data_IF_939654400452
#
_entry.id   IF_939654400452
#
_cell.length_a   1.000
_cell.length_b   1.000
_cell.length_c   1.000
_cell.angle_alpha   90.00
_cell.angle_beta   90.00
_cell.angle_gamma   90.00
#
_symmetry.space_group_name_H-M   'P 1'
#
loop_
_entity.id
_entity.type
_entity.pdbx_description
1 polymer ?
#
# COMPACT_ATOMS: atom_id res chain seq x y z
N UNK A 1 -29.01 13.05 28.96
CA UNK A 1 -28.66 13.45 27.45
C UNK A 1 -28.40 12.80 27.01
N UNK A 2 -28.92 12.25 26.16
CA UNK A 2 -28.99 10.98 24.69
C UNK A 2 -27.73 11.26 23.91
N UNK A 3 -26.52 10.47 24.26
CA UNK A 3 -25.53 10.68 22.96
C UNK A 3 -26.27 9.70 21.79
N UNK A 4 -26.15 10.56 20.74
CA UNK A 4 -26.62 10.52 19.60
C UNK A 4 -25.48 9.55 19.32
N UNK A 5 -25.81 8.47 18.90
CA UNK A 5 -24.96 7.28 18.17
C UNK A 5 -24.70 7.40 16.89
N UNK A 6 -23.57 8.61 16.64
CA UNK A 6 -22.94 8.80 15.18
C UNK A 6 -23.52 7.95 13.94
N UNK A 7 -24.05 7.57 13.29
CA UNK A 7 -23.83 6.62 11.69
C UNK A 7 -22.84 7.74 10.84
N UNK A 8 -23.39 6.99 9.81
CA UNK A 8 -22.02 6.54 9.20
C UNK A 8 -22.52 8.34 8.29
N UNK A 9 -23.17 9.28 8.63
CA UNK A 9 -23.25 10.69 8.11
C UNK A 9 -22.89 11.67 8.80
N UNK A 10 -22.54 11.17 10.17
CA UNK A 10 -21.79 11.97 11.46
C UNK A 10 -20.72 13.20 11.38
N UNK A 11 -20.22 13.68 10.04
CA UNK A 11 -18.99 14.37 9.87
C UNK A 11 -18.62 15.47 10.78
N UNK A 12 -19.65 16.06 11.27
CA UNK A 12 -19.06 17.28 12.21
C UNK A 12 -18.72 16.55 13.87
N UNK A 13 -20.00 15.34 13.83
CA UNK A 13 -19.76 14.71 15.30
C UNK A 13 -18.28 13.75 15.36
N UNK A 14 -17.81 13.43 14.18
CA UNK A 14 -16.30 12.88 14.40
C UNK A 14 -15.44 13.88 14.41
N UNK A 15 -15.37 14.81 13.87
CA UNK A 15 -14.52 15.95 14.49
C UNK A 15 -14.21 16.51 15.91
N UNK A 16 -15.44 16.68 16.43
CA UNK A 16 -16.19 17.30 17.44
C UNK A 16 -15.24 16.22 18.50
N UNK A 17 -15.35 14.90 18.10
CA UNK A 17 -15.40 13.87 19.05
C UNK A 17 -13.83 13.62 18.97
N UNK A 18 -13.17 13.94 17.75
CA UNK A 18 -11.51 13.92 17.35
C UNK A 18 -10.85 14.89 18.78
N UNK A 19 -11.82 16.31 18.49
CA UNK A 19 -11.06 17.04 19.02
C UNK A 19 -11.08 17.56 21.04
N UNK A 20 -12.24 16.60 21.25
CA UNK A 20 -12.58 15.74 22.81
C UNK A 20 -11.55 15.14 23.18
N UNK A 21 -11.41 13.97 22.10
CA UNK A 21 -10.15 13.25 22.56
C UNK A 21 -8.69 13.81 22.51
N UNK A 22 -8.83 15.04 22.63
CA UNK A 22 -7.39 15.43 22.48
C UNK A 22 -6.32 15.66 21.51
N UNK A 23 -7.04 15.65 20.04
CA UNK A 23 -6.60 15.14 19.18
C UNK A 23 -6.14 16.99 18.52
N UNK A 24 -7.01 18.06 18.69
CA UNK A 24 -6.76 19.03 18.39
C UNK A 24 -5.85 19.79 17.52
N UNK A 25 -4.72 19.57 17.95
CA UNK A 25 -3.14 20.08 17.58
C UNK A 25 -2.77 19.14 16.20
N UNK A 26 -3.42 17.91 16.13
CA UNK A 26 -3.30 16.63 15.16
C UNK A 26 -4.11 17.22 13.85
N UNK A 27 -5.18 17.52 14.18
CA UNK A 27 -6.11 18.24 13.45
C UNK A 27 -6.07 19.63 12.15
N UNK A 28 -5.53 20.51 12.97
CA UNK A 28 -4.78 22.12 12.50
C UNK A 28 -3.81 21.62 11.71
N UNK A 29 -3.08 21.12 12.54
CA UNK A 29 -1.69 20.44 11.50
C UNK A 29 -2.03 19.80 10.10
N UNK A 30 -3.45 18.92 10.22
CA UNK A 30 -3.89 18.41 9.04
C UNK A 30 -4.48 19.15 7.97
N UNK A 31 -5.30 20.21 8.42
CA UNK A 31 -5.93 21.41 7.58
C UNK A 31 -4.52 22.53 7.17
N UNK A 32 -4.17 22.37 8.02
CA UNK A 32 -2.59 23.17 6.87
C UNK A 32 -1.80 22.32 6.11
N UNK A 33 -1.88 21.21 6.27
CA UNK A 33 -0.39 20.01 5.63
C UNK A 33 -1.61 20.01 4.34
N UNK A 34 -2.47 19.51 4.29
CA UNK A 34 -3.81 19.25 3.31
C UNK A 34 -4.87 20.18 2.99
N UNK A 35 -4.28 20.99 2.07
CA UNK A 35 -5.48 21.71 2.25
C UNK A 35 -6.41 21.51 1.18
N UNK A 36 -8.15 21.41 1.08
CA UNK A 36 -8.47 20.80 0.61
C UNK A 36 -9.10 21.31 -0.38
N UNK A 37 -9.52 21.09 -1.62
CA UNK A 37 -9.91 21.28 -2.89
C UNK A 37 -11.56 21.31 -3.55
N UNK A 38 -11.91 21.84 -4.15
CA UNK A 38 -13.54 22.20 -4.60
C UNK A 38 -14.28 20.49 -4.33
N UNK A 39 -13.36 19.68 -3.43
CA UNK A 39 -14.71 18.38 -3.22
C UNK A 39 -14.20 17.80 -1.51
N UNK A 40 -14.03 18.79 -0.67
CA UNK A 40 -13.47 18.26 0.35
C UNK A 40 -12.16 17.57 0.26
N UNK A 41 -11.40 17.62 -0.25
CA UNK A 41 -10.42 16.55 -0.23
C UNK A 41 -8.74 17.15 -1.26
N UNK A 42 -7.94 16.62 -0.65
CA UNK A 42 -6.89 17.14 -1.14
C UNK A 42 -6.72 17.21 -2.78
N UNK A 43 -6.44 18.18 -3.42
CA UNK A 43 -6.21 17.98 -4.72
C UNK A 43 -4.91 17.14 -4.92
N UNK A 44 -5.11 15.53 -5.57
CA UNK A 44 -4.27 14.27 -5.09
C UNK A 44 -4.36 13.52 -5.77
N UNK A 45 -3.65 12.69 -6.49
CA UNK A 45 -4.23 11.35 -7.00
C UNK A 45 -4.52 10.26 -6.02
N UNK A 46 -4.88 9.09 -6.21
CA UNK A 46 -4.87 8.13 -5.30
C UNK A 46 -3.74 7.76 -4.68
N UNK A 47 -3.75 7.62 -3.38
CA UNK A 47 -2.37 7.06 -3.26
C UNK A 47 -1.70 5.73 -3.43
N UNK A 48 -2.44 4.93 -3.36
CA UNK A 48 -2.24 3.73 -4.07
C UNK A 48 -0.87 3.81 -5.88
N UNK A 49 -1.16 5.03 -6.50
CA UNK A 49 -0.24 5.44 -7.46
C UNK A 49 1.15 5.61 -7.09
N UNK A 50 0.82 6.38 -5.68
CA UNK A 50 2.44 7.05 -5.34
C UNK A 50 3.15 5.74 -5.06
N UNK A 51 2.66 5.03 -3.83
CA UNK A 51 3.44 3.28 -3.65
C UNK A 51 3.75 2.72 -4.96
N UNK A 52 3.01 2.53 -5.61
CA UNK A 52 3.30 1.59 -7.01
C UNK A 52 3.97 2.17 -7.91
N UNK A 53 4.23 3.18 -7.88
CA UNK A 53 5.22 4.26 -8.91
C UNK A 53 6.42 4.21 -8.27
N UNK A 54 6.77 3.77 -6.95
CA UNK A 54 7.99 3.81 -6.25
C UNK A 54 8.12 2.45 -6.44
N UNK A 55 7.71 1.27 -6.36
CA UNK A 55 7.65 -0.16 -6.52
C UNK A 55 8.22 -0.86 -8.17
N UNK A 56 7.64 0.04 -9.45
CA UNK A 56 7.75 -0.29 -10.12
C UNK A 56 9.01 -0.19 -10.64
N UNK A 57 9.70 0.92 -10.04
CA UNK A 57 11.27 1.53 -10.45
C UNK A 57 11.86 0.40 -9.75
N UNK A 58 11.65 -0.18 -8.25
CA UNK A 58 12.40 -0.90 -7.93
C UNK A 58 12.83 -2.33 -8.48
N UNK A 59 14.46 -2.94 -8.48
CA UNK A 59 14.88 -3.84 -9.69
C UNK A 59 14.45 -4.92 -9.11
N UNK A 60 14.37 -5.75 -9.64
CA UNK A 60 13.78 -7.59 -9.79
C UNK A 60 12.75 -7.10 -8.43
N UNK A 61 11.75 -6.42 -8.84
CA UNK A 61 10.55 -6.26 -7.71
C UNK A 61 9.27 -6.68 -8.52
N UNK A 62 8.40 -7.76 -8.35
CA UNK A 62 7.36 -7.95 -8.80
C UNK A 62 6.21 -7.02 -7.85
N UNK A 63 5.08 -6.94 -8.56
CA UNK A 63 4.36 -5.99 -7.47
C UNK A 63 2.79 -6.63 -8.09
N UNK A 64 1.72 -7.11 -7.15
CA UNK A 64 0.80 -7.53 -6.98
C UNK A 64 -0.33 -6.10 -6.60
N UNK A 65 -1.35 -5.90 -7.50
CA UNK A 65 -2.46 -5.36 -6.41
C UNK A 65 -3.76 -6.17 -6.30
N UNK A 66 -4.27 -5.93 -4.99
CA UNK A 66 -5.45 -6.50 -5.04
C UNK A 66 -6.20 -5.46 -4.86
N UNK A 67 -7.60 -5.78 -5.73
CA UNK A 67 -8.38 -4.71 -5.69
C UNK A 67 -9.49 -4.79 -6.43
N UNK A 68 -10.15 -3.77 -7.12
CA UNK A 68 -11.29 -3.79 -7.91
C UNK A 68 -10.41 -3.82 -9.41
N UNK A 69 -11.09 -4.23 -10.73
CA UNK A 69 -10.71 -4.13 -11.94
C UNK A 69 -10.31 -2.50 -12.45
N UNK A 70 -11.57 -1.60 -12.16
CA UNK A 70 -10.99 -0.29 -12.33
C UNK A 70 -10.11 0.20 -11.41
N UNK A 71 -10.08 0.34 -10.15
CA UNK A 71 -8.40 0.60 -9.48
C UNK A 71 -7.35 0.56 -10.47
N UNK A 72 -7.22 -1.32 -10.72
CA UNK A 72 -6.03 -1.48 -10.87
C UNK A 72 -5.63 -1.16 -12.36
N UNK A 73 -6.21 -1.15 -13.44
CA UNK A 73 -6.68 -0.20 -14.73
C UNK A 73 -5.79 0.93 -14.87
N UNK A 74 -6.81 1.73 -13.84
CA UNK A 74 -6.25 3.41 -13.68
C UNK A 74 -4.80 3.31 -13.15
N UNK A 75 -4.40 2.14 -12.86
CA UNK A 75 -3.12 2.25 -11.73
C UNK A 75 -2.37 2.30 -12.27
N UNK A 76 -2.91 0.75 -13.52
CA UNK A 76 -1.59 0.58 -14.53
C UNK A 76 -1.41 1.67 -15.53
N UNK A 77 -3.19 1.95 -15.49
CA UNK A 77 -2.68 3.13 -17.24
C UNK A 77 -1.99 4.47 -16.70
N UNK A 78 -2.23 4.52 -15.71
CA UNK A 78 -1.49 5.86 -15.29
C UNK A 78 0.18 5.51 -14.77
N UNK A 79 0.53 4.30 -14.67
CA UNK A 79 2.02 4.33 -14.07
C UNK A 79 2.47 3.85 -15.68
N UNK A 80 2.13 3.43 -16.77
CA UNK A 80 2.55 2.96 -17.77
C UNK A 80 2.70 4.61 -18.63
N UNK A 81 2.04 5.44 -18.46
CA UNK A 81 1.59 6.45 -18.93
C UNK A 81 3.28 7.19 -18.57
N UNK A 82 3.04 7.24 -17.12
CA UNK A 82 4.60 8.34 -16.33
C UNK A 82 5.86 7.09 -16.05
N UNK A 83 5.64 6.12 -17.65
CA UNK A 83 7.02 5.65 -17.48
C UNK A 83 7.21 4.59 -16.92
N UNK A 84 6.25 3.93 -16.03
CA UNK A 84 6.89 2.47 -15.54
C UNK A 84 6.33 1.39 -16.98
N UNK A 85 7.25 0.97 -17.43
CA UNK A 85 7.10 0.00 -18.39
C UNK A 85 6.78 -1.89 -18.07
N UNK A 86 7.03 -1.56 -16.39
CA UNK A 86 6.91 -3.25 -15.63
C UNK A 86 5.14 -3.48 -15.53
N UNK A 87 4.90 -4.93 -15.63
CA UNK A 87 4.12 -5.80 -15.22
C UNK A 87 3.36 -5.46 -14.04
N UNK A 88 2.38 -5.39 -13.43
CA UNK A 88 1.59 -5.27 -12.74
C UNK A 88 0.47 -6.43 -12.63
N UNK A 89 0.96 -7.38 -11.57
CA UNK A 89 -0.42 -8.48 -10.97
C UNK A 89 -1.34 -8.24 -10.84
N UNK A 90 -2.44 -8.55 -10.67
CA UNK A 90 -3.77 -8.14 -10.19
C UNK A 90 -4.35 -9.53 -9.52
N UNK A 91 -4.77 -9.34 -8.45
CA UNK A 91 -5.94 -10.68 -7.69
C UNK A 91 -7.09 -9.88 -7.74
N UNK A 92 -8.24 -9.89 -8.23
CA UNK A 92 -9.24 -9.53 -8.45
C UNK A 92 -10.15 -10.09 -7.36
N UNK A 93 -11.24 -9.39 -6.88
CA UNK A 93 -12.24 -10.18 -5.56
C UNK A 93 -13.79 -9.18 -6.52
N UNK A 94 -14.32 -10.50 -5.76
CA UNK A 94 -16.19 -10.37 -5.73
C UNK A 94 -16.19 -9.85 -4.44
N UNK A 95 -17.98 -9.44 -4.30
CA UNK A 95 -19.06 -9.82 -3.02
C UNK A 95 -19.05 -10.72 -2.18
N UNK A 96 -18.60 -12.11 -2.91
CA UNK A 96 -18.47 -13.21 -1.92
C UNK A 96 -16.97 -13.67 -1.98
N UNK A 97 -16.12 -13.58 -2.35
CA UNK A 97 -14.60 -13.84 -2.42
C UNK A 97 -14.28 -12.51 -1.02
N UNK A 98 -14.53 -11.21 -1.17
CA UNK A 98 -14.48 -10.87 0.56
C UNK A 98 -15.11 -11.16 2.03
N UNK A 99 -16.36 -11.80 1.83
CA UNK A 99 -16.92 -12.06 3.11
C UNK A 99 -16.25 -13.53 3.36
N UNK A 100 -15.98 -14.79 2.42
CA UNK A 100 -15.68 -15.81 2.39
C UNK A 100 -13.87 -15.92 3.44
N UNK A 101 -13.52 -14.84 3.01
CA UNK A 101 -11.60 -14.82 3.12
C UNK A 101 -11.13 -15.44 1.82
N UNK A 102 -11.64 -15.69 0.88
CA UNK A 102 -10.99 -16.74 -0.52
C UNK A 102 -9.76 -15.36 -0.77
N UNK A 103 -10.14 -14.47 -1.03
CA UNK A 103 -9.32 -13.17 -1.58
C UNK A 103 -7.74 -13.28 -1.15
N UNK A 104 -7.78 -13.47 0.59
CA UNK A 104 -6.43 -13.89 0.91
C UNK A 104 -5.84 -15.20 0.78
N UNK A 105 -6.63 -16.31 0.13
CA UNK A 105 -5.94 -17.27 -0.41
C UNK A 105 -5.72 -16.94 -2.14
N UNK A 106 -6.12 -16.48 -2.54
CA UNK A 106 -6.36 -15.95 -3.86
C UNK A 106 -4.67 -15.29 -3.96
N UNK A 107 -4.94 -13.98 -3.38
CA UNK A 107 -3.45 -13.45 -2.93
C UNK A 107 -1.89 -14.61 -2.31
N UNK A 108 -2.72 -15.38 -1.57
CA UNK A 108 -1.61 -16.81 -0.93
C UNK A 108 -1.28 -17.39 -2.57
N UNK A 109 -1.90 -17.66 -3.03
CA UNK A 109 -1.44 -18.73 -4.25
C UNK A 109 -0.86 -17.54 -5.10
N UNK A 110 -1.35 -16.91 -5.48
CA UNK A 110 -0.67 -15.66 -6.47
C UNK A 110 0.89 -15.47 -6.32
N UNK A 111 1.30 -15.11 -4.89
CA UNK A 111 2.23 -15.09 -4.66
C UNK A 111 3.19 -16.12 -4.23
N UNK A 112 2.43 -17.44 -4.38
CA UNK A 112 3.36 -18.52 -4.25
C UNK A 112 4.03 -18.91 -5.78
N UNK A 113 3.11 -18.67 -6.88
CA UNK A 113 3.36 -18.91 -8.60
C UNK A 113 4.33 -17.92 -8.70
N UNK A 114 4.28 -16.45 -7.90
CA UNK A 114 5.49 -15.78 -8.81
C UNK A 114 6.39 -15.88 -8.39
N UNK A 115 6.76 -16.37 -6.84
CA UNK A 115 7.71 -16.14 -6.40
C UNK A 115 9.10 -16.82 -7.01
N UNK A 116 9.73 -16.27 -8.07
CA UNK A 116 10.75 -17.25 -8.78
C UNK A 116 11.86 -16.39 -8.04
N UNK A 117 13.24 -17.24 -7.32
CA UNK A 117 14.35 -16.30 -7.21
C UNK A 117 15.28 -15.55 -8.49
N UNK A 118 14.54 -16.61 -9.52
CA UNK A 118 15.67 -16.41 -10.43
C UNK A 118 15.25 -14.41 -11.66
N UNK A 119 13.81 -14.36 -11.33
CA UNK A 119 13.46 -12.88 -11.78
C UNK A 119 13.27 -12.41 -10.75
N UNK A 120 12.83 -12.43 -9.36
CA UNK A 120 12.49 -11.44 -8.33
C UNK A 120 13.51 -11.48 -7.16
N UNK A 121 13.65 -10.57 -6.77
CA UNK A 121 14.44 -10.75 -5.05
C UNK A 121 13.28 -10.25 -3.93
N UNK A 122 11.84 -9.59 -4.53
CA UNK A 122 11.41 -9.18 -3.84
C UNK A 122 9.55 -8.98 -4.51
N UNK A 123 8.36 -9.50 -3.92
CA UNK A 123 7.23 -9.42 -4.33
C UNK A 123 6.72 -8.41 -3.17
N UNK A 124 5.96 -7.71 -3.62
CA UNK A 124 5.31 -6.37 -3.11
C UNK A 124 3.68 -6.58 -3.58
N UNK A 125 3.19 -7.20 -1.96
CA UNK A 125 1.64 -7.69 -2.59
C UNK A 125 1.02 -6.14 -1.91
N UNK A 126 0.02 -5.02 -2.69
CA UNK A 126 -0.63 -3.78 -1.92
C UNK A 126 -2.03 -4.63 -2.20
N UNK A 127 -2.47 -4.21 -0.76
CA UNK A 127 -4.56 -3.94 -0.78
C UNK A 127 -4.36 -2.84 -1.31
N UNK A 128 -5.25 -2.25 -1.60
CA UNK A 128 -6.22 -1.15 -2.10
C UNK A 128 -7.50 -1.23 -1.23
N UNK A 129 -8.29 0.06 -1.37
CA UNK A 129 -9.49 0.37 -0.47
C UNK A 129 -10.11 -0.29 0.38
N UNK A 130 -10.66 -1.60 -0.87
CA UNK A 130 -12.00 -2.25 -0.55
C UNK A 130 -10.92 -3.52 0.30
N UNK A 131 -9.53 -4.10 -0.25
CA UNK A 131 -9.29 -5.13 0.90
C UNK A 131 -8.75 -4.68 2.21
N UNK A 132 -8.05 -3.67 2.34
CA UNK A 132 -8.29 -3.18 3.28
C UNK A 132 -8.84 -2.71 4.32
N UNK A 133 -10.41 -2.52 4.05
CA UNK A 133 -11.22 -1.51 4.59
C UNK A 133 -12.03 -3.37 5.23
N UNK A 134 -11.87 -4.15 4.16
CA UNK A 134 -12.56 -5.54 4.69
C UNK A 134 -11.18 -6.63 5.68
N UNK A 135 -10.27 -5.86 6.01
CA UNK A 135 -9.84 -6.41 6.96
C UNK A 135 -8.80 -7.78 6.46
N UNK A 136 -8.69 -7.84 4.62
CA UNK A 136 -7.98 -8.55 4.55
C UNK A 136 -6.22 -8.79 4.93
N UNK A 137 -5.63 -9.95 5.69
CA UNK A 137 -4.70 -9.79 6.75
C UNK A 137 -3.29 -10.52 5.79
N UNK A 138 -2.82 -9.09 5.19
CA UNK A 138 -1.52 -9.36 4.19
C UNK A 138 -0.27 -9.84 5.36
N UNK A 139 -0.55 -9.40 6.58
CA UNK A 139 0.82 -9.94 7.88
C UNK A 139 0.51 -11.46 7.88
N UNK A 140 -0.29 -12.07 7.48
CA UNK A 140 0.14 -13.57 7.49
C UNK A 140 0.56 -14.59 6.24
N UNK A 141 0.62 -13.52 5.18
CA UNK A 141 1.61 -13.89 4.30
C UNK A 141 3.20 -14.52 4.88
N UNK A 142 3.56 -15.52 4.52
CA UNK A 142 4.56 -15.76 4.66
C UNK A 142 6.17 -14.92 4.46
N UNK A 143 6.89 -14.81 4.75
CA UNK A 143 8.18 -13.34 4.89
C UNK A 143 8.69 -13.54 3.34
N UNK A 144 9.09 -15.11 3.15
CA UNK A 144 9.40 -15.27 2.19
C UNK A 144 9.55 -16.77 1.69
N UNK A 145 9.62 -16.86 0.10
CA UNK A 145 9.11 -18.19 -0.61
C UNK A 145 10.20 -18.27 -1.80
N UNK A 146 10.98 -19.38 -1.48
CA UNK A 146 12.26 -19.89 -2.09
C UNK A 146 13.68 -19.04 -2.31
N UNK A 147 13.72 -18.00 -1.21
CA UNK A 147 14.21 -16.78 -0.63
C UNK A 147 13.93 -15.09 -1.26
N UNK A 148 12.59 -15.84 -2.06
CA UNK A 148 12.10 -13.68 -2.34
C UNK A 148 11.25 -13.54 -1.32
N UNK A 149 11.76 -12.18 -1.04
CA UNK A 149 10.96 -11.43 0.38
C UNK A 149 9.62 -11.31 -0.27
N UNK A 150 8.57 -11.42 0.55
CA UNK A 150 7.20 -11.15 0.15
C UNK A 150 6.91 -9.92 1.52
N UNK A 151 6.71 -8.64 0.59
CA UNK A 151 6.07 -7.81 1.44
C UNK A 151 4.71 -7.55 1.38
N UNK A 152 3.56 -7.24 1.98
CA UNK A 152 2.56 -7.22 2.00
C UNK A 152 2.49 -5.17 2.70
N UNK A 153 1.60 -4.67 2.26
CA UNK A 153 1.22 -3.46 2.10
C UNK A 153 -0.09 -2.83 1.97
N UNK A 154 -0.54 -2.15 2.99
CA UNK A 154 -1.80 -1.55 2.80
C UNK A 154 -1.73 0.09 2.20
N UNK A 155 -2.62 0.26 1.14
CA UNK A 155 -2.47 1.46 0.67
C UNK A 155 -3.40 2.14 0.53
N UNK A 156 -4.52 2.12 1.07
CA UNK A 156 -6.13 2.47 1.01
C UNK A 156 -5.91 4.11 0.25
N UNK A 157 -7.33 4.56 -0.17
CA UNK A 157 -7.29 6.04 -0.56
C UNK A 157 -7.84 6.70 0.57
N UNK A 158 -8.25 6.06 1.77
CA UNK A 158 -8.52 6.77 2.91
C UNK A 158 -7.23 6.72 3.76
N UNK A 159 -7.35 7.32 5.14
CA UNK A 159 -5.92 7.40 6.16
C UNK A 159 -4.21 7.29 5.96
N UNK A 160 -4.48 7.70 3.78
CA UNK A 160 -3.25 8.06 3.43
C UNK A 160 -3.58 9.25 2.67
N UNK A 161 -3.43 10.89 2.90
CA UNK A 161 -3.68 11.92 2.95
C UNK A 161 -2.98 12.16 1.48
N UNK A 162 -2.05 11.53 0.94
CA UNK A 162 -1.99 11.81 -0.78
C UNK A 162 -0.80 10.89 -0.95
N UNK A 163 -1.32 10.63 -2.75
CA UNK A 163 -0.30 9.91 -3.01
C UNK A 163 1.57 10.15 -2.91
N UNK A 164 1.79 11.58 -2.53
CA UNK A 164 3.02 11.79 -2.04
C UNK A 164 3.94 10.93 -1.06
N UNK A 165 2.37 10.70 -0.11
CA UNK A 165 2.93 10.24 1.39
C UNK A 165 2.98 8.77 1.27
N UNK A 166 2.00 8.45 0.53
CA UNK A 166 1.83 6.48 -0.34
C UNK A 166 3.12 5.67 -0.60
N UNK A 167 4.24 6.98 -1.18
CA UNK A 167 6.18 6.69 -1.44
C UNK A 167 6.15 6.10 -0.34
N UNK A 168 5.83 6.65 0.86
CA UNK A 168 6.73 6.38 1.95
C UNK A 168 6.00 5.01 3.00
N UNK A 169 4.88 4.61 2.48
CA UNK A 169 4.49 3.65 2.87
C UNK A 169 5.11 2.67 2.95
N UNK A 170 5.29 2.02 1.09
CA UNK A 170 6.15 1.23 0.42
C UNK A 170 7.70 1.31 0.88
N UNK A 171 8.45 2.89 1.07
CA UNK A 171 10.19 3.04 0.87
C UNK A 171 9.92 2.46 2.75
N UNK A 172 9.17 2.98 3.59
CA UNK A 172 9.41 2.38 5.09
C UNK A 172 8.85 0.99 5.33
N UNK A 173 7.97 0.30 4.18
CA UNK A 173 8.45 -1.33 4.50
C UNK A 173 9.42 -1.90 3.86
N UNK A 174 9.63 -1.15 2.74
CA UNK A 174 11.18 -2.30 2.56
C UNK A 174 12.34 -1.69 3.46
N UNK A 175 12.45 -0.15 3.95
CA UNK A 175 13.39 0.19 5.03
C UNK A 175 13.17 -0.83 6.03
N UNK A 176 11.51 -1.05 6.65
CA UNK A 176 11.58 -2.09 7.70
C UNK A 176 12.65 -3.57 7.61
N UNK A 177 12.20 -3.89 6.44
CA UNK A 177 12.62 -5.58 5.85
C UNK A 177 13.83 -5.26 6.34
N UNK A 178 14.77 -4.18 5.62
CA UNK A 178 16.10 -4.22 4.94
C UNK A 178 16.98 -3.96 6.39
N UNK A 179 16.30 -3.10 7.59
CA UNK A 179 16.97 -2.96 8.92
C UNK A 179 17.00 -4.32 9.40
N UNK A 180 15.63 -5.29 9.27
CA UNK A 180 15.81 -6.34 10.17
C UNK A 180 17.21 -7.53 9.71
N UNK A 181 16.80 -7.61 8.54
CA UNK A 181 18.35 -8.08 7.58
C UNK A 181 19.38 -7.45 8.72
N UNK A 182 19.88 -6.38 8.25
CA UNK A 182 20.93 -6.01 8.88
C UNK A 182 21.30 -6.59 10.05
N UNK A 183 19.91 -5.96 11.08
CA UNK A 183 20.16 -6.72 12.48
C UNK A 183 21.16 -8.25 12.78
N UNK A 184 20.53 -8.93 12.09
CA UNK A 184 20.70 -10.47 11.50
C UNK A 184 22.13 -10.98 11.36
N UNK A 185 22.62 -9.70 10.99
CA UNK A 185 24.47 -10.01 10.69
C UNK A 185 24.78 -9.23 9.16
N UNK A 186 25.62 -9.69 8.41
CA UNK A 186 26.34 -9.28 7.11
C UNK A 186 24.94 -9.07 6.27
N UNK A 187 24.69 -7.82 5.70
CA UNK A 187 23.57 -8.07 4.77
C UNK A 187 24.74 -8.30 3.20
N UNK A 188 23.80 -9.20 2.40
CA UNK A 188 24.75 -9.52 1.39
C UNK A 188 25.39 -8.21 0.12
N UNK A 189 26.67 -7.67 -0.09
CA UNK A 189 26.82 -6.96 -0.86
C UNK A 189 26.21 -6.88 -1.89
N UNK A 190 25.66 -5.73 -2.79
CA UNK A 190 25.36 -5.89 -3.86
C UNK A 190 26.11 -6.98 -4.89
N UNK A 191 26.26 -7.39 -6.13
CA UNK A 191 26.20 -8.04 -7.25
C UNK A 191 27.46 -7.02 -8.03
N UNK A 192 27.11 -6.11 -8.17
CA UNK A 192 27.85 -5.06 -8.56
C UNK A 192 27.89 -4.16 -7.60
N UNK A 193 28.79 -3.64 -6.83
CA UNK A 193 29.73 -2.52 -6.04
C UNK A 193 30.13 -1.44 -7.82
N UNK A 194 29.94 -0.58 -8.11
CA UNK A 194 30.44 0.43 -8.73
C UNK A 194 31.53 1.32 -7.79
N UNK A 195 32.59 1.49 -8.40
CA UNK A 195 33.62 2.58 -7.76
C UNK A 195 32.97 3.80 -7.61
N UNK A 196 31.57 4.17 -8.33
CA UNK A 196 31.05 5.24 -7.45
C UNK A 196 29.81 5.09 -7.62
N UNK A 197 29.17 6.41 -6.88
CA UNK A 197 27.60 6.07 -6.98
C UNK A 197 27.24 7.09 -8.34
N UNK A 198 26.40 6.41 -9.18
CA UNK A 198 25.80 7.08 -9.96
C UNK A 198 23.99 6.78 -9.68
#
# INVERSE_FOLDING_TARGET
>A
MSVDVGGCASGSTLREAAELAGKSEVLARYDADYPKGPHDQPQSMCPAFGSLRVGLRMRRTATILSGSACCVYGLTFTSHFYGAKRTVGYVPFSSETLVTGKLFEDIRDAVHQIADPALYDTVIVTNLCVPTASGVPLQLLPKDINGVRIIGIDVPGFGIPTHAEAKDVLAGAMLNYARKEAEQGPVAAPKERPDRPT
#
